data_IF_109030332994
#
_entry.id   IF_109030332994
#
_cell.length_a   1.000
_cell.length_b   1.000
_cell.length_c   1.000
_cell.angle_alpha   90.00
_cell.angle_beta   90.00
_cell.angle_gamma   90.00
#
_symmetry.space_group_name_H-M   'P 1'
#
loop_
_entity.id
_entity.type
_entity.pdbx_description
1 polymer ?
#
# COMPACT_ATOMS: atom_id res chain seq x y z
N UNK A 1 56.88 -27.30 10.49
CA UNK A 1 57.38 -26.69 9.34
C UNK A 1 56.17 -26.07 8.45
N UNK A 2 56.67 -24.73 8.03
CA UNK A 2 55.61 -23.44 7.36
C UNK A 2 55.89 -23.90 5.52
N UNK A 3 55.30 -24.32 5.19
CA UNK A 3 55.09 -24.86 3.37
C UNK A 3 54.49 -23.16 2.75
N UNK A 4 55.98 -22.39 2.77
CA UNK A 4 56.02 -21.04 2.12
C UNK A 4 55.68 -20.91 0.82
N UNK A 5 55.90 -21.98 -0.16
CA UNK A 5 55.53 -21.63 -1.76
C UNK A 5 54.01 -21.98 -1.77
N UNK A 6 53.30 -22.67 -0.93
CA UNK A 6 51.90 -22.78 -1.35
C UNK A 6 51.03 -21.73 -1.44
N UNK A 7 50.41 -22.10 -2.60
CA UNK A 7 49.56 -21.05 -2.77
C UNK A 7 47.99 -20.67 -1.69
N UNK A 8 47.75 -21.31 -0.75
CA UNK A 8 47.39 -21.03 0.64
C UNK A 8 48.44 -20.08 1.83
N UNK A 9 49.97 -20.35 1.55
CA UNK A 9 50.21 -19.35 2.28
C UNK A 9 50.45 -18.00 1.49
N UNK A 10 50.87 -18.03 0.32
CA UNK A 10 50.39 -16.86 -0.17
C UNK A 10 49.06 -15.93 -0.36
N UNK A 11 48.04 -16.60 -0.21
CA UNK A 11 46.94 -15.47 0.12
C UNK A 11 46.32 -15.56 1.44
N UNK A 12 46.93 -16.37 2.55
CA UNK A 12 46.73 -16.14 3.97
C UNK A 12 47.55 -15.01 3.85
N UNK A 13 49.41 -15.19 3.65
CA UNK A 13 50.07 -13.84 3.56
C UNK A 13 50.37 -13.08 2.67
N UNK A 14 49.01 -12.52 1.68
CA UNK A 14 48.68 -11.67 0.69
C UNK A 14 50.17 -11.58 0.13
N UNK A 15 50.65 -12.73 -0.57
CA UNK A 15 52.25 -12.45 -1.45
C UNK A 15 51.02 -12.67 -2.72
N UNK A 16 51.51 -11.56 -3.59
CA UNK A 16 50.94 -11.44 -5.56
C UNK A 16 49.88 -11.75 -5.24
N UNK A 17 48.94 -11.12 -4.60
CA UNK A 17 47.79 -10.32 -4.64
C UNK A 17 48.08 -9.50 -5.46
N UNK A 18 47.53 -8.68 -6.71
CA UNK A 18 47.42 -7.44 -7.64
C UNK A 18 46.05 -7.04 -6.94
N UNK A 19 45.82 -6.12 -5.73
CA UNK A 19 44.72 -5.96 -5.06
C UNK A 19 43.84 -5.26 -6.46
N UNK A 20 42.91 -6.04 -6.86
CA UNK A 20 41.71 -6.30 -7.70
C UNK A 20 40.90 -6.22 -6.45
N UNK A 21 40.74 -5.71 -4.95
CA UNK A 21 39.74 -5.68 -4.52
C UNK A 21 38.84 -5.21 -4.66
N UNK A 22 37.46 -6.51 -4.80
CA UNK A 22 36.02 -6.29 -5.76
C UNK A 22 35.74 -4.80 -4.86
N UNK A 23 35.59 -3.75 -6.11
CA UNK A 23 35.19 -1.89 -5.97
C UNK A 23 33.68 -2.42 -5.15
N UNK A 24 33.42 -2.06 -4.11
CA UNK A 24 32.35 -1.96 -3.75
C UNK A 24 31.29 -0.74 -4.33
N UNK A 25 30.26 -1.59 -5.22
CA UNK A 25 29.55 -0.32 -6.32
C UNK A 25 28.35 -0.09 -4.84
N UNK A 26 28.78 1.80 -4.95
CA UNK A 26 27.66 2.22 -3.81
C UNK A 26 26.32 1.94 -3.98
N UNK A 27 25.26 1.83 -3.35
CA UNK A 27 23.65 1.96 -3.70
C UNK A 27 23.56 2.71 -3.73
N UNK A 28 22.67 3.82 -4.73
CA UNK A 28 21.84 4.97 -4.62
C UNK A 28 20.63 4.88 -3.90
N UNK A 29 20.01 5.55 -3.08
CA UNK A 29 18.85 5.83 -2.35
C UNK A 29 18.15 6.61 -3.28
N UNK A 30 17.34 6.52 -3.80
CA UNK A 30 16.80 7.77 -4.55
C UNK A 30 15.04 7.82 -3.95
N UNK A 31 14.74 9.18 -2.97
CA UNK A 31 13.88 9.36 -2.15
C UNK A 31 13.24 11.00 -2.87
N UNK A 32 12.05 11.69 -1.92
CA UNK A 32 11.02 11.97 -2.75
C UNK A 32 11.26 13.10 -3.41
N UNK A 33 10.52 13.18 -4.65
CA UNK A 33 10.29 14.66 -5.70
C UNK A 33 8.95 14.95 -5.21
N UNK A 34 8.84 16.31 -5.82
CA UNK A 34 7.50 16.93 -5.99
C UNK A 34 7.17 16.12 -7.21
N UNK A 35 5.87 16.06 -7.09
CA UNK A 35 5.02 15.52 -7.99
C UNK A 35 3.87 16.99 -8.78
N UNK A 36 3.61 16.75 -9.84
CA UNK A 36 2.50 17.87 -10.56
C UNK A 36 1.58 17.91 -9.62
N UNK A 37 0.56 18.99 -9.01
CA UNK A 37 -0.56 18.86 -8.30
C UNK A 37 0.18 18.71 -6.58
N UNK A 38 1.20 18.41 -6.03
CA UNK A 38 1.27 18.34 -4.50
C UNK A 38 2.74 18.52 -4.71
N UNK A 39 3.14 19.83 -3.77
CA UNK A 39 4.09 20.22 -3.68
C UNK A 39 5.07 18.81 -2.32
N UNK A 40 6.52 19.08 -2.15
CA UNK A 40 7.29 17.98 -1.32
C UNK A 40 7.11 17.93 -0.45
N UNK A 41 6.67 19.23 0.19
CA UNK A 41 6.19 19.45 1.55
C UNK A 41 4.51 19.28 2.28
N UNK A 42 3.65 18.94 1.24
CA UNK A 42 2.68 18.37 1.07
C UNK A 42 2.43 16.94 1.63
N UNK A 43 3.28 16.49 0.94
CA UNK A 43 3.88 14.95 0.49
C UNK A 43 4.36 14.29 1.60
N UNK A 44 5.55 15.36 2.43
CA UNK A 44 6.15 14.66 3.41
C UNK A 44 4.99 14.86 4.96
N UNK A 45 4.34 16.43 4.74
CA UNK A 45 3.01 16.99 6.10
C UNK A 45 2.14 15.46 6.22
N UNK A 46 1.54 14.92 5.26
CA UNK A 46 0.69 14.01 4.97
C UNK A 46 0.94 12.75 5.08
N UNK A 47 2.55 12.16 4.98
CA UNK A 47 3.33 10.94 5.43
C UNK A 47 3.38 10.66 6.73
N UNK A 48 3.94 11.88 7.57
CA UNK A 48 4.49 11.89 8.90
C UNK A 48 3.36 12.31 9.61
N UNK A 49 1.69 12.09 9.05
CA UNK A 49 0.67 12.33 10.05
C UNK A 49 0.87 10.89 11.31
N UNK A 50 0.50 11.22 12.45
CA UNK A 50 0.27 10.15 13.51
C UNK A 50 -0.75 9.18 13.49
N UNK A 51 -0.12 8.02 13.50
CA UNK A 51 -1.74 6.79 13.37
C UNK A 51 -3.28 7.77 13.80
N UNK A 52 -3.11 7.86 14.85
CA UNK A 52 -4.26 8.90 15.85
C UNK A 52 -5.59 9.10 14.40
N UNK A 53 -4.60 10.59 14.39
CA UNK A 53 -5.15 11.23 13.15
C UNK A 53 -5.67 10.70 12.09
N UNK A 54 -4.66 9.77 11.24
CA UNK A 54 -5.00 8.72 10.30
C UNK A 54 -6.13 7.79 10.52
N UNK A 55 -6.70 7.41 11.82
CA UNK A 55 -7.69 6.68 12.26
C UNK A 55 -8.78 7.49 12.52
N UNK A 56 -8.53 8.51 13.07
CA UNK A 56 -9.85 9.52 13.37
C UNK A 56 -10.41 10.07 11.63
N UNK A 57 -9.76 10.13 11.17
CA UNK A 57 -10.28 10.21 9.59
C UNK A 57 -10.52 9.20 8.94
N UNK A 58 -10.11 7.86 8.93
CA UNK A 58 -10.79 6.55 9.11
C UNK A 58 -12.06 6.75 9.23
N UNK A 59 -11.94 6.74 10.45
CA UNK A 59 -13.66 6.80 11.44
C UNK A 59 -14.79 7.24 11.06
N UNK A 60 -14.10 8.36 10.50
CA UNK A 60 -14.76 9.98 10.20
C UNK A 60 -15.34 9.69 8.95
N UNK A 61 -15.13 9.22 8.11
CA UNK A 61 -15.26 8.60 6.64
C UNK A 61 -15.79 7.52 6.09
N UNK A 62 -15.91 6.38 7.09
CA UNK A 62 -16.02 5.54 7.11
C UNK A 62 -17.70 5.67 7.96
N UNK A 63 -17.97 6.47 8.68
CA UNK A 63 -19.48 7.12 9.27
C UNK A 63 -20.09 8.05 8.32
N UNK A 64 -19.76 9.04 7.60
CA UNK A 64 -20.50 9.78 6.45
C UNK A 64 -20.79 8.42 5.21
N UNK A 65 -20.03 7.61 5.08
CA UNK A 65 -20.00 6.58 4.00
C UNK A 65 -21.56 5.71 4.69
N UNK A 66 -21.46 5.04 5.78
CA UNK A 66 -22.64 4.51 6.57
C UNK A 66 -23.73 5.40 6.47
N UNK A 67 -23.63 6.61 6.78
CA UNK A 67 -24.80 7.90 7.44
C UNK A 67 -25.67 7.88 5.38
N UNK A 68 -24.14 8.25 4.46
CA UNK A 68 -25.21 8.49 3.23
C UNK A 68 -26.03 6.95 2.46
N UNK A 69 -25.38 5.72 3.04
CA UNK A 69 -25.94 4.73 2.83
C UNK A 69 -27.07 4.64 3.15
N UNK A 70 -27.38 4.54 4.08
CA UNK A 70 -28.50 4.47 4.93
C UNK A 70 -29.64 5.30 4.21
N UNK A 71 -29.30 6.76 3.99
CA UNK A 71 -30.14 7.77 3.25
C UNK A 71 -30.54 7.05 1.81
N UNK A 72 -29.49 6.63 1.22
CA UNK A 72 -29.92 6.69 0.10
C UNK A 72 -30.85 4.96 0.05
N UNK A 73 -30.57 3.88 0.97
CA UNK A 73 -31.66 2.77 1.53
C UNK A 73 -33.36 3.36 1.89
N UNK A 74 -33.28 4.45 2.46
CA UNK A 74 -34.49 4.96 3.11
C UNK A 74 -34.93 5.25 1.88
N UNK A 75 -34.25 6.29 0.83
CA UNK A 75 -34.81 7.12 -0.47
C UNK A 75 -35.54 6.47 -1.05
N UNK A 76 -34.83 4.88 -1.38
CA UNK A 76 -35.00 3.56 -2.18
C UNK A 76 -36.29 2.77 -2.03
N UNK A 77 -36.02 2.36 -0.44
CA UNK A 77 -37.39 1.52 0.45
C UNK A 77 -38.55 2.26 -0.13
N UNK A 78 -39.04 3.78 -0.42
CA UNK A 78 -41.12 3.42 -0.54
C UNK A 78 -40.81 3.15 -2.22
N UNK A 79 -39.74 3.12 -3.42
CA UNK A 79 -39.53 2.70 -4.57
C UNK A 79 -40.08 1.48 -4.94
N UNK A 80 -39.26 0.95 -3.69
CA UNK A 80 -38.99 -0.81 -3.90
C UNK A 80 -40.62 -1.49 -3.43
N UNK A 81 -41.07 -0.79 -2.24
CA UNK A 81 -42.12 -1.13 -1.48
C UNK A 81 -43.66 -0.85 -2.85
N UNK A 82 -43.44 0.48 -3.97
CA UNK A 82 -44.49 0.62 -4.35
C UNK A 82 -44.31 -0.72 -5.52
N UNK A 83 -43.32 -1.02 -6.17
CA UNK A 83 -43.00 -2.28 -7.08
C UNK A 83 -43.25 -3.47 -6.36
N UNK A 84 -43.08 -3.88 -5.30
CA UNK A 84 -43.53 -5.33 -4.59
C UNK A 84 -45.23 -5.27 -4.89
N UNK A 85 -45.97 -3.76 -3.98
CA UNK A 85 -47.35 -3.93 -4.55
C UNK A 85 -48.06 -4.17 -6.09
N UNK A 86 -47.16 -3.32 -7.20
CA UNK A 86 -47.47 -3.92 -8.22
C UNK A 86 -47.97 -4.94 -9.32
N UNK A 87 -47.06 -6.29 -8.20
CA UNK A 87 -47.46 -7.28 -8.92
C UNK A 87 -48.07 -7.75 -7.90
N UNK A 88 -49.24 -8.46 -8.07
CA UNK A 88 -49.91 -9.22 -7.07
C UNK A 88 -49.86 -10.50 -7.64
N UNK A 89 -49.04 -11.51 -7.24
CA UNK A 89 -49.23 -12.79 -7.63
C UNK A 89 -49.91 -13.41 -8.92
N UNK A 90 -49.30 -13.60 -9.85
CA UNK A 90 -50.09 -14.41 -10.93
C UNK A 90 -50.06 -15.99 -10.33
N UNK A 91 -51.35 -15.92 -10.08
CA UNK A 91 -51.80 -17.44 -10.02
C UNK A 91 -51.25 -18.21 -11.13
N UNK A 92 -50.76 -19.58 -10.87
CA UNK A 92 -50.46 -20.85 -12.00
C UNK A 92 -51.74 -21.09 -12.17
N UNK A 93 -52.66 -21.37 -13.50
CA UNK A 93 -53.33 -21.92 -13.54
C UNK A 93 -53.34 -23.53 -13.03
N UNK A 94 -54.65 -24.16 -12.39
CA UNK A 94 -54.13 -25.47 -11.88
C UNK A 94 -54.46 -26.20 -13.07
N UNK A 95 -53.93 -26.96 -14.18
CA UNK A 95 -54.31 -28.43 -14.77
C UNK A 95 -55.11 -29.11 -13.97
#
# INVERSE_FOLDING_TARGET
MKVTWTVLYRRKHKKGQEEETSKNVPVEPKFQRAIVGASLNDIIAKSKQRPEVRKANRDRAIRAAKSKRKLIKLQRRPQHLQKLKQHPNKKLPRM
#
